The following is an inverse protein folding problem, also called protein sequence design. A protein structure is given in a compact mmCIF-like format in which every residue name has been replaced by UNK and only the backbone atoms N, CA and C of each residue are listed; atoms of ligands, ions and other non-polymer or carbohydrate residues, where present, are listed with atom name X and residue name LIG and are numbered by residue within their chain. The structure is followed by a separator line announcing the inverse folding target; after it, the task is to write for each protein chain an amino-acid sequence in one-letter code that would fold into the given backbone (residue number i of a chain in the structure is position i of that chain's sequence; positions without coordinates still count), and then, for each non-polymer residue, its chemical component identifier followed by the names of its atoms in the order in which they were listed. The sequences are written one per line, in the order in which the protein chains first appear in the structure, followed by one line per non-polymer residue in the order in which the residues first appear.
data_IF_633186185908
#
_entry.id   IF_633186185908
#
_cell.length_a   1.000
_cell.length_b   1.000
_cell.length_c   1.000
_cell.angle_alpha   90.00
_cell.angle_beta   90.00
_cell.angle_gamma   90.00
#
_symmetry.space_group_name_H-M   'P 1'
#
loop_
_entity.id
_entity.type
_entity.pdbx_description
1 polymer ?
#
# COMPACT_ATOMS: atom_id res chain seq x y z
N UNK A 1 -25.03 -7.81 3.07
CA UNK A 1 -24.29 -6.91 2.27
C UNK A 1 -22.68 -7.64 2.82
N UNK A 2 -21.89 -7.40 2.08
CA UNK A 2 -20.36 -8.09 2.49
C UNK A 2 -19.50 -7.07 2.54
N UNK A 3 -18.85 -6.78 4.20
CA UNK A 3 -18.19 -6.48 4.72
C UNK A 3 -16.73 -5.74 4.08
N UNK A 4 -16.63 -4.30 4.06
CA UNK A 4 -15.57 -3.42 3.44
C UNK A 4 -14.67 -4.58 3.82
N UNK A 5 -14.17 -5.27 5.17
CA UNK A 5 -13.11 -6.05 5.41
C UNK A 5 -12.59 -7.27 4.23
N UNK A 6 -14.29 -7.82 4.28
CA UNK A 6 -14.08 -8.97 2.98
C UNK A 6 -13.90 -8.36 1.24
N UNK A 7 -14.32 -7.35 1.35
CA UNK A 7 -13.91 -6.85 0.07
C UNK A 7 -12.63 -6.60 -0.43
N UNK A 8 -11.67 -5.86 0.46
CA UNK A 8 -10.42 -6.01 0.85
C UNK A 8 -9.73 -7.48 0.32
N UNK A 9 -9.66 -8.16 1.85
CA UNK A 9 -9.23 -9.71 1.13
C UNK A 9 -9.67 -10.08 -0.05
N UNK A 10 -10.76 -10.22 -0.72
CA UNK A 10 -11.03 -10.83 -2.23
C UNK A 10 -10.25 -10.07 -3.39
N UNK A 11 -10.00 -8.71 -2.91
CA UNK A 11 -9.57 -7.59 -4.06
C UNK A 11 -7.66 -7.70 -3.89
N UNK A 12 -7.22 -7.95 -2.64
CA UNK A 12 -5.88 -7.94 -2.67
C UNK A 12 -5.02 -8.86 -1.72
N UNK A 13 -6.01 -9.73 -0.97
CA UNK A 13 -5.01 -10.68 -0.41
C UNK A 13 -5.56 -12.21 -0.99
N UNK A 14 -6.66 -12.48 -0.90
CA UNK A 14 -7.00 -13.91 -2.22
C UNK A 14 -5.74 -14.55 -2.61
N UNK A 15 -5.42 -15.61 -2.80
CA UNK A 15 -4.78 -16.46 -3.48
C UNK A 15 -5.15 -16.35 -5.02
N UNK A 16 -4.45 -15.27 -6.20
CA UNK A 16 -4.85 -15.31 -7.26
C UNK A 16 -6.26 -14.21 -7.42
N UNK A 17 -6.30 -13.33 -6.31
CA UNK A 17 -6.91 -11.94 -5.92
C UNK A 17 -6.26 -11.10 -7.85
N UNK A 18 -7.35 -10.69 -7.72
CA UNK A 18 -6.69 -9.48 -9.44
C UNK A 18 -5.81 -8.64 -9.15
N UNK A 19 -5.78 -8.28 -7.86
CA UNK A 19 -4.63 -7.04 -7.25
C UNK A 19 -3.40 -7.72 -6.15
N UNK A 20 -3.64 -8.90 -6.34
CA UNK A 20 -2.65 -9.59 -5.11
C UNK A 20 -1.30 -9.06 -4.07
N UNK A 21 -1.44 -9.13 -3.14
CA UNK A 21 -0.28 -7.95 -2.56
C UNK A 21 0.40 -9.19 -2.32
N UNK A 22 2.25 -8.64 -2.64
CA UNK A 22 3.31 -9.86 -1.88
C UNK A 22 3.25 -10.18 -0.19
N UNK A 23 2.55 -10.68 0.00
CA UNK A 23 2.45 -11.22 1.35
C UNK A 23 3.03 -12.73 1.77
N UNK A 24 3.73 -13.13 3.29
CA UNK A 24 3.75 -14.51 2.93
C UNK A 24 2.13 -15.77 3.63
N UNK A 25 2.38 -16.59 3.35
CA UNK A 25 1.39 -17.62 3.45
C UNK A 25 0.82 -17.46 4.84
N UNK A 26 1.64 -17.16 5.79
CA UNK A 26 1.01 -17.37 7.26
C UNK A 26 0.45 -16.32 7.29
N UNK A 27 0.91 -14.67 7.15
CA UNK A 27 -0.33 -13.80 7.18
C UNK A 27 -1.04 -13.88 6.83
N UNK A 28 -1.05 -14.05 5.71
CA UNK A 28 -2.60 -14.54 4.90
C UNK A 28 -3.63 -15.52 5.74
N UNK A 29 -3.10 -17.02 5.93
CA UNK A 29 -3.98 -17.25 6.82
C UNK A 29 -4.27 -16.86 8.15
N UNK A 30 -3.51 -16.03 8.76
CA UNK A 30 -3.63 -15.30 9.70
C UNK A 30 -4.70 -14.00 9.31
N UNK A 31 -4.64 -13.69 8.80
CA UNK A 31 -5.76 -12.43 8.20
C UNK A 31 -7.42 -13.50 7.63
N UNK A 32 -7.58 -14.55 7.05
CA UNK A 32 -8.45 -15.21 6.68
C UNK A 32 -9.41 -15.53 8.19
N UNK A 33 -8.24 -16.49 9.36
CA UNK A 33 -9.34 -16.25 10.32
C UNK A 33 -9.65 -15.43 10.94
N UNK A 34 -8.93 -13.79 11.16
CA UNK A 34 -9.46 -12.53 11.36
C UNK A 34 -10.44 -11.65 10.76
N UNK A 35 -10.96 -12.60 9.58
CA UNK A 35 -12.30 -12.04 9.28
C UNK A 35 -13.16 -12.83 8.81
N UNK A 36 -13.20 -14.01 9.96
CA UNK A 36 -14.36 -14.57 10.59
C UNK A 36 -15.30 -13.68 11.57
N UNK A 37 -14.80 -12.78 12.43
CA UNK A 37 -15.26 -12.07 13.13
C UNK A 37 -14.56 -10.75 12.70
N UNK A 38 -14.56 -9.65 12.10
CA UNK A 38 -14.22 -8.47 11.49
C UNK A 38 -13.80 -7.93 12.69
N UNK A 39 -12.70 -7.33 12.89
CA UNK A 39 -13.04 -5.95 13.82
C UNK A 39 -12.02 -4.31 12.86
N UNK A 40 -12.07 -3.30 13.28
CA UNK A 40 -11.41 -2.32 12.93
C UNK A 40 -10.03 -2.75 12.82
N UNK A 41 -9.45 -3.79 13.29
CA UNK A 41 -7.99 -3.57 13.35
C UNK A 41 -7.95 -5.02 12.38
N UNK A 42 -8.42 -5.83 11.90
CA UNK A 42 -8.27 -7.14 11.62
C UNK A 42 -7.47 -7.17 10.08
N UNK A 43 -6.77 -5.97 9.66
CA UNK A 43 -6.09 -5.84 8.41
C UNK A 43 -4.53 -4.97 8.66
N UNK A 44 -4.86 -4.82 10.43
CA UNK A 44 -3.30 -3.58 10.61
C UNK A 44 -2.11 -4.77 10.56
N UNK A 45 -1.89 -5.68 10.60
CA UNK A 45 -0.86 -6.45 10.24
C UNK A 45 -0.28 -6.83 8.67
N UNK A 46 -1.20 -6.89 7.69
CA UNK A 46 -1.46 -6.65 6.21
C UNK A 46 -0.97 -5.87 5.79
N UNK A 47 -1.26 -4.46 6.35
CA UNK A 47 -1.02 -3.35 5.82
C UNK A 47 0.32 -3.11 6.08
N UNK A 48 0.94 -3.32 7.48
CA UNK A 48 2.01 -2.77 8.18
C UNK A 48 3.21 -3.59 7.17
N UNK A 49 2.86 -4.93 6.80
CA UNK A 49 3.69 -5.77 5.84
C UNK A 49 4.19 -5.17 4.94
N UNK A 50 2.95 -4.93 3.74
CA UNK A 50 2.78 -4.36 2.45
C UNK A 50 3.50 -2.47 2.50
N UNK A 51 3.04 -2.15 3.84
CA UNK A 51 3.94 -0.38 3.99
C UNK A 51 5.66 -1.02 4.20
N UNK A 52 6.13 -1.47 4.96
CA UNK A 52 7.64 -2.32 4.98
C UNK A 52 8.18 -2.45 3.62
N UNK A 53 7.03 -3.22 2.68
CA UNK A 53 7.51 -3.39 1.56
C UNK A 53 8.04 -2.59 0.87
N UNK A 54 6.74 -1.70 0.75
CA UNK A 54 6.79 -0.65 -0.51
C UNK A 54 8.01 0.36 0.19
N UNK A 55 8.28 1.11 1.45
CA UNK A 55 8.96 1.90 2.35
C UNK A 55 10.29 1.21 1.43
N UNK A 56 10.77 -0.28 1.72
CA UNK A 56 12.41 -0.45 1.35
C UNK A 56 12.31 -1.09 0.09
N UNK A 57 11.55 -0.61 -0.76
CA UNK A 57 11.97 -1.18 -2.46
C UNK A 57 11.24 -0.25 -2.80
N UNK A 58 9.68 0.02 -3.05
CA UNK A 58 9.25 1.15 -3.77
C UNK A 58 9.28 2.55 -3.63
N UNK A 59 9.58 2.66 -2.32
CA UNK A 59 9.80 4.16 -1.87
C UNK A 59 11.51 4.77 -2.12
N UNK A 60 12.25 4.34 -2.14
CA UNK A 60 13.82 4.63 -2.26
C UNK A 60 13.87 4.77 -4.15
N UNK A 61 13.11 4.16 -4.69
CA UNK A 61 13.32 3.78 -6.71
C UNK A 61 12.20 4.78 -6.85
N UNK A 62 10.93 5.49 -6.07
CA UNK A 62 9.99 6.44 -6.67
C UNK A 62 10.81 7.99 -6.33
N UNK A 63 11.69 8.19 -4.81
CA UNK A 63 12.38 9.30 -4.89
C UNK A 63 13.41 9.67 -6.00
N UNK A 64 14.25 8.03 -6.29
CA UNK A 64 15.29 8.25 -7.67
C UNK A 64 14.44 8.72 -8.99
N UNK A 65 13.06 8.34 -9.28
CA UNK A 65 12.35 8.09 -10.33
C UNK A 65 12.12 9.60 -11.16
N UNK A 66 12.11 9.50 -12.47
CA UNK A 66 12.17 10.85 -13.32
C UNK A 66 10.79 11.72 -12.58
N UNK A 67 9.62 10.94 -12.27
CA UNK A 67 8.46 11.20 -11.86
C UNK A 67 8.35 12.11 -10.61
N UNK A 68 9.31 11.78 -9.23
CA UNK A 68 9.78 12.84 -8.18
C UNK A 68 10.60 13.74 -8.72
N UNK A 69 11.45 13.61 -9.11
CA UNK A 69 12.43 14.72 -9.85
C UNK A 69 11.57 15.43 -10.67
N UNK A 70 11.05 15.20 -11.38
CA UNK A 70 9.76 16.28 -12.41
C UNK A 70 8.89 17.71 -11.49
N UNK A 71 8.62 16.42 -10.57
CA UNK A 71 8.10 16.88 -9.35
C UNK A 71 8.84 18.03 -8.86
N UNK A 72 9.74 17.83 -7.94
CA UNK A 72 10.73 18.66 -7.47
C UNK A 72 11.09 20.09 -8.27
N UNK A 73 11.44 19.68 -9.38
CA UNK A 73 11.86 20.89 -10.52
C UNK A 73 10.96 21.79 -10.74
N UNK A 74 9.13 21.83 -11.32
CA UNK A 74 8.35 21.93 -11.25
C UNK A 74 8.13 23.14 -10.07
N UNK A 75 7.96 22.07 -8.95
CA UNK A 75 7.77 23.10 -7.43
C UNK A 75 8.67 24.18 -7.74
N UNK A 76 10.09 24.11 -7.28
CA UNK A 76 11.76 24.75 -7.44
C UNK A 76 11.11 26.00 -8.28
N UNK A 77 10.99 25.76 -9.53
CA UNK A 77 10.34 26.56 -10.50
C UNK A 77 9.61 27.79 -9.81
N UNK A 78 8.21 26.92 -9.66
CA UNK A 78 6.74 27.85 -9.19
C UNK A 78 7.67 28.43 -8.06
N UNK A 79 8.27 28.32 -6.86
CA UNK A 79 8.78 28.91 -5.87
C UNK A 79 9.70 30.16 -6.52
N UNK A 80 10.62 29.96 -7.12
CA UNK A 80 11.24 30.90 -7.69
C UNK A 80 10.71 32.34 -8.06
N UNK A 81 9.78 31.77 -9.01
CA UNK A 81 8.42 32.89 -9.85
C UNK A 81 8.13 33.67 -8.79
N UNK A 82 7.63 33.32 -7.60
CA UNK A 82 6.76 33.82 -6.40
C UNK A 82 7.60 34.57 -5.53
N UNK A 83 9.01 34.64 -5.92
CA UNK A 83 10.21 34.94 -4.99
C UNK A 83 10.51 36.31 -5.84
N UNK A 84 10.41 36.88 -7.07
CA UNK A 84 10.38 38.08 -7.99
C UNK A 84 8.99 38.83 -8.10
#
# INVERSE_FOLDING_TARGET
MMSKANKIYKEFIEVHSPREVNIDHRTREETKQRLLEPTPNSLNEVQAKVHSLMEKDSYPRFIRSKIYQDLLNRTQIYCQRKSV
#
